data_IF_160747750922
#
_entry.id   IF_160747750922
#
_cell.length_a   1.000
_cell.length_b   1.000
_cell.length_c   1.000
_cell.angle_alpha   90.00
_cell.angle_beta   90.00
_cell.angle_gamma   90.00
#
_symmetry.space_group_name_H-M   'P 1'
#
loop_
_entity.id
_entity.type
_entity.pdbx_description
1 polymer ?
#
# COMPACT_ATOMS: atom_id res chain seq x y z
N UNK A 1 -0.45 -12.97 15.55
CA UNK A 1 -0.23 -12.04 16.27
C UNK A 1 -1.10 -10.83 16.80
N UNK A 2 -1.47 -10.45 18.00
CA UNK A 2 -2.41 -9.70 18.34
C UNK A 2 -1.60 -8.03 19.03
N UNK A 3 -2.27 -7.52 18.49
CA UNK A 3 -1.42 -5.65 18.73
C UNK A 3 -2.32 -4.75 19.23
N UNK A 4 -2.35 -3.72 20.42
CA UNK A 4 -3.20 -3.13 20.66
C UNK A 4 -2.77 -1.78 20.23
N UNK A 5 -4.50 -1.24 19.86
CA UNK A 5 -4.84 -0.50 18.92
C UNK A 5 -4.33 1.05 19.56
N UNK A 6 -5.14 1.13 20.83
CA UNK A 6 -5.33 2.02 22.24
C UNK A 6 -4.08 1.81 22.63
N UNK A 7 -3.62 1.18 23.08
CA UNK A 7 -2.67 0.99 23.70
C UNK A 7 -1.14 0.53 23.14
N UNK A 8 0.11 0.24 23.41
CA UNK A 8 0.92 -0.29 22.05
C UNK A 8 1.71 -1.79 22.72
N UNK A 9 1.06 -2.98 22.51
CA UNK A 9 1.42 -3.90 22.81
C UNK A 9 1.13 -5.06 22.14
N UNK A 10 2.00 -6.01 21.66
CA UNK A 10 2.01 -6.93 20.66
C UNK A 10 2.59 -8.33 21.56
N UNK A 11 2.01 -9.34 21.31
CA UNK A 11 1.99 -11.11 21.61
C UNK A 11 1.89 -12.18 20.42
N UNK A 12 2.55 -12.92 20.10
CA UNK A 12 2.47 -13.74 19.23
C UNK A 12 1.47 -14.89 19.80
N UNK A 13 0.15 -15.53 19.08
CA UNK A 13 -0.73 -16.40 19.64
C UNK A 13 -1.42 -17.44 18.81
N UNK A 14 -0.14 -17.53 17.90
CA UNK A 14 0.09 -18.69 17.02
C UNK A 14 1.29 -18.92 16.21
N UNK A 15 1.56 -19.75 15.79
CA UNK A 15 2.77 -20.42 15.33
C UNK A 15 2.40 -21.96 14.86
N UNK A 16 2.71 -22.08 13.44
CA UNK A 16 2.40 -22.84 12.63
C UNK A 16 3.81 -23.40 11.78
N UNK A 17 3.98 -24.42 11.88
CA UNK A 17 4.95 -25.04 10.77
C UNK A 17 4.50 -25.49 8.88
N UNK A 18 4.30 -24.76 7.90
CA UNK A 18 3.77 -24.63 7.15
C UNK A 18 4.66 -25.75 5.70
N UNK A 19 4.15 -26.42 4.91
CA UNK A 19 4.45 -26.95 3.73
C UNK A 19 4.61 -25.91 2.63
N UNK A 20 5.68 -26.20 1.51
CA UNK A 20 5.74 -24.82 0.61
C UNK A 20 4.36 -24.34 0.09
N UNK A 21 3.42 -25.40 0.10
CA UNK A 21 2.07 -24.89 -0.19
C UNK A 21 1.13 -24.78 0.63
N UNK A 22 0.08 -24.29 0.46
CA UNK A 22 -0.70 -24.34 1.95
C UNK A 22 -1.89 -23.71 1.44
N UNK A 23 -3.41 -24.78 1.20
CA UNK A 23 -4.29 -23.65 1.07
C UNK A 23 -5.26 -22.42 2.14
N UNK A 24 -4.95 -21.15 1.73
CA UNK A 24 -5.29 -20.08 2.35
C UNK A 24 -6.60 -20.02 3.21
N UNK A 25 -7.76 -21.04 2.66
CA UNK A 25 -8.53 -21.16 3.48
C UNK A 25 -8.54 -21.52 4.36
N UNK A 26 -7.38 -22.60 4.99
CA UNK A 26 -7.53 -22.98 6.10
C UNK A 26 -6.45 -22.43 7.01
N UNK A 27 -6.96 -20.98 6.88
CA UNK A 27 -5.95 -19.84 7.83
C UNK A 27 -7.46 -19.17 8.29
N UNK A 28 -8.72 -19.51 7.97
CA UNK A 28 -9.61 -18.60 8.36
C UNK A 28 -10.13 -19.53 9.56
N UNK A 29 -10.88 -20.65 9.56
CA UNK A 29 -10.61 -21.25 11.03
C UNK A 29 -9.65 -21.33 12.27
N UNK A 30 -8.42 -20.96 11.92
CA UNK A 30 -7.35 -20.79 12.81
C UNK A 30 -7.59 -18.95 13.55
N UNK A 31 -7.65 -18.36 12.48
CA UNK A 31 -8.47 -16.66 12.52
C UNK A 31 -9.19 -16.73 13.79
N UNK A 32 -10.22 -17.37 13.12
CA UNK A 32 -12.05 -17.63 13.99
C UNK A 32 -11.54 -17.93 15.66
N UNK A 33 -10.61 -19.04 15.79
CA UNK A 33 -10.83 -19.88 16.98
C UNK A 33 -9.58 -18.96 17.76
N UNK A 34 -8.75 -17.69 17.23
CA UNK A 34 -8.03 -16.70 17.80
C UNK A 34 -9.09 -15.54 18.21
N UNK A 35 -10.29 -15.42 17.30
CA UNK A 35 -10.90 -14.20 17.68
C UNK A 35 -11.65 -14.62 18.88
N UNK A 36 -12.24 -15.91 18.62
CA UNK A 36 -13.01 -16.54 20.01
C UNK A 36 -12.32 -16.55 21.35
N UNK A 37 -11.12 -17.23 21.21
CA UNK A 37 -10.25 -16.91 22.55
C UNK A 37 -9.76 -15.92 23.29
N UNK A 38 -10.11 -14.85 22.26
CA UNK A 38 -8.93 -13.35 22.18
C UNK A 38 -9.90 -12.41 22.89
N UNK A 39 -11.47 -12.34 22.38
CA UNK A 39 -12.83 -11.96 23.25
C UNK A 39 -13.00 -12.27 24.25
N UNK A 40 -13.08 -13.69 24.42
CA UNK A 40 -13.28 -14.48 25.85
C UNK A 40 -12.80 -14.23 27.02
N UNK A 41 -11.34 -13.14 26.76
CA UNK A 41 -10.51 -13.00 28.00
C UNK A 41 -11.02 -11.28 28.19
N UNK A 42 -11.58 -10.59 26.84
CA UNK A 42 -12.15 -9.29 27.03
C UNK A 42 -11.62 -8.26 26.20
N UNK A 43 -10.67 -9.09 25.11
CA UNK A 43 -10.31 -8.20 24.18
C UNK A 43 -10.56 -7.99 22.84
N UNK A 44 -11.40 -7.08 22.45
CA UNK A 44 -12.49 -6.91 21.57
C UNK A 44 -11.21 -6.90 20.20
N UNK A 45 -11.87 -7.78 18.87
CA UNK A 45 -10.98 -7.89 17.89
C UNK A 45 -11.04 -6.99 16.63
N UNK A 46 -11.22 -6.41 16.25
CA UNK A 46 -11.60 -5.14 15.34
C UNK A 46 -11.57 -4.94 13.96
N UNK A 47 -9.93 -5.71 13.68
CA UNK A 47 -9.27 -5.70 12.40
C UNK A 47 -8.59 -7.02 12.53
N UNK A 48 -8.57 -7.47 11.15
CA UNK A 48 -7.38 -8.40 10.29
C UNK A 48 -6.44 -8.03 9.80
N UNK A 49 -5.37 -7.67 9.68
CA UNK A 49 -4.42 -7.13 9.33
C UNK A 49 -3.16 -8.10 8.62
N UNK A 50 -3.11 -8.27 7.15
CA UNK A 50 -2.02 -9.62 6.20
C UNK A 50 -1.50 -8.85 5.05
N UNK A 51 -0.39 -9.29 4.44
CA UNK A 51 -0.16 -8.86 3.30
C UNK A 51 -0.83 -9.01 2.32
N UNK A 52 -0.29 -8.57 1.05
CA UNK A 52 -1.71 -9.06 -0.39
C UNK A 52 -0.95 -10.83 -0.91
N UNK A 53 -0.62 -11.48 -0.13
CA UNK A 53 0.50 -12.54 -0.65
C UNK A 53 -0.91 -13.24 -1.08
N UNK A 54 -0.91 -14.34 -1.80
CA UNK A 54 -1.62 -15.02 -2.62
C UNK A 54 -2.34 -16.12 -1.66
N UNK A 55 -1.73 -16.39 -0.71
CA UNK A 55 -2.41 -17.14 0.95
C UNK A 55 -3.40 -16.54 1.38
N UNK A 56 -2.62 -15.11 1.47
CA UNK A 56 -3.61 -14.22 2.41
C UNK A 56 -4.92 -13.74 1.58
N UNK A 57 -4.97 -13.45 0.63
CA UNK A 57 -6.29 -13.22 -0.19
C UNK A 57 -6.77 -14.45 -0.67
N UNK A 58 -6.41 -15.80 -0.30
CA UNK A 58 -6.92 -16.82 -0.02
C UNK A 58 -8.23 -16.69 1.13
N UNK A 59 -7.37 -16.91 1.84
CA UNK A 59 -8.00 -16.50 3.30
C UNK A 59 -8.90 -15.19 3.40
N UNK A 60 -9.08 -14.17 2.77
CA UNK A 60 -9.85 -13.07 2.78
C UNK A 60 -11.40 -13.62 2.09
N UNK A 61 -10.94 -14.28 1.08
CA UNK A 61 -12.01 -14.80 0.21
C UNK A 61 -12.94 -15.42 0.89
N UNK A 62 -12.42 -16.90 1.68
CA UNK A 62 -12.76 -17.62 2.19
C UNK A 62 -13.89 -16.99 3.32
N UNK A 63 -13.58 -16.03 4.43
CA UNK A 63 -14.24 -15.02 4.91
C UNK A 63 -15.42 -14.45 4.28
N UNK A 64 -15.95 -14.35 3.64
CA UNK A 64 -17.03 -13.82 2.73
C UNK A 64 -16.78 -13.10 1.52
N UNK A 65 -15.57 -13.15 0.43
CA UNK A 65 -15.60 -12.53 -0.16
C UNK A 65 -15.25 -11.26 -0.31
N UNK A 66 -14.60 -10.90 1.04
CA UNK A 66 -13.19 -9.80 1.03
C UNK A 66 -12.26 -9.96 -0.26
N UNK A 67 -12.64 -8.33 -0.85
CA UNK A 67 -11.78 -7.92 -2.23
C UNK A 67 -12.24 -6.70 -2.73
N UNK A 68 -11.10 -6.34 -3.18
CA UNK A 68 -11.08 -4.98 -3.88
C UNK A 68 -11.15 -5.18 -5.63
N UNK A 69 -11.46 -4.81 -6.61
CA UNK A 69 -12.06 -5.06 -8.04
C UNK A 69 -11.73 -3.75 -8.19
N UNK A 70 -11.60 -3.38 -10.18
CA UNK A 70 -11.57 -1.88 -10.45
C UNK A 70 -13.16 -1.85 -10.68
N UNK A 71 -13.82 -2.77 -10.80
CA UNK A 71 -15.57 -2.65 -11.43
C UNK A 71 -16.45 -2.77 -10.50
N UNK A 72 -15.71 -3.32 -8.87
CA UNK A 72 -16.77 -3.52 -8.20
C UNK A 72 -16.56 -2.61 -6.78
N UNK A 73 -17.77 -2.57 -6.19
CA UNK A 73 -17.61 -1.83 -4.68
C UNK A 73 -16.45 -2.57 -4.21
N UNK A 74 -16.13 -1.88 -3.17
CA UNK A 74 -14.80 -2.46 -2.16
C UNK A 74 -15.33 -3.15 -1.00
N UNK A 75 -15.37 -4.26 -1.00
CA UNK A 75 -15.59 -5.09 0.15
C UNK A 75 -14.90 -5.63 1.09
N UNK A 76 -14.06 -4.87 2.41
CA UNK A 76 -13.42 -4.29 3.27
C UNK A 76 -14.02 -5.17 4.60
N UNK A 77 -14.83 -5.40 5.18
CA UNK A 77 -15.51 -6.18 6.14
C UNK A 77 -16.84 -7.16 5.87
N UNK A 78 -16.41 -7.54 7.14
CA UNK A 78 -17.86 -8.73 7.59
C UNK A 78 -18.10 -8.30 8.63
N UNK A 79 -19.65 -8.77 8.69
CA UNK A 79 -20.07 -9.19 9.95
C UNK A 79 -19.60 -9.81 11.46
N UNK A 80 -18.97 -9.10 12.65
CA UNK A 80 -17.77 -9.92 13.30
C UNK A 80 -18.65 -11.35 13.80
N UNK A 81 -17.86 -11.89 13.65
CA UNK A 81 -18.34 -13.95 14.04
C UNK A 81 -19.26 -14.03 15.32
N UNK A 82 -18.85 -13.01 16.79
CA UNK A 82 -19.04 -13.42 17.69
C UNK A 82 -20.42 -11.96 18.43
N UNK A 83 -20.25 -10.93 17.32
CA UNK A 83 -21.30 -10.21 17.29
C UNK A 83 -21.75 -9.22 16.90
N UNK A 84 -23.29 -9.51 16.58
CA UNK A 84 -23.54 -8.95 14.81
C UNK A 84 -24.10 -7.85 14.57
N UNK A 85 -23.89 -6.56 15.79
CA UNK A 85 -23.58 -5.43 15.83
C UNK A 85 -22.11 -4.41 15.54
N UNK A 86 -21.18 -5.34 15.75
CA UNK A 86 -19.90 -5.46 14.82
C UNK A 86 -19.64 -5.68 13.76
N UNK A 87 -18.42 -5.15 13.32
CA UNK A 87 -17.82 -5.44 11.93
C UNK A 87 -16.62 -5.96 12.15
N UNK A 88 -16.41 -6.95 11.32
CA UNK A 88 -14.53 -7.50 11.42
C UNK A 88 -14.17 -6.98 10.10
N UNK A 89 -13.11 -5.81 10.26
CA UNK A 89 -12.65 -5.16 9.15
C UNK A 89 -11.21 -5.85 8.31
N UNK A 90 -10.91 -6.05 6.97
CA UNK A 90 -9.93 -6.80 6.44
C UNK A 90 -8.77 -5.52 6.17
N UNK A 91 -7.69 -5.57 6.06
CA UNK A 91 -6.56 -4.56 5.90
C UNK A 91 -5.54 -4.75 5.53
N UNK A 92 -5.40 -4.26 4.19
CA UNK A 92 -3.77 -4.72 3.64
C UNK A 92 -2.71 -4.21 4.46
N UNK A 93 -1.42 -4.30 4.94
CA UNK A 93 -0.44 -3.68 5.33
C UNK A 93 -0.08 -2.82 4.45
N UNK A 94 -0.02 -1.17 5.49
CA UNK A 94 0.15 -0.09 4.33
C UNK A 94 1.83 0.03 3.96
N UNK A 95 2.83 -0.32 4.42
CA UNK A 95 4.05 -0.90 4.30
C UNK A 95 4.19 -1.70 2.80
N UNK A 96 3.19 -3.02 2.50
CA UNK A 96 3.64 -3.75 1.24
C UNK A 96 2.92 -2.84 0.30
N UNK A 97 1.79 -2.19 0.54
CA UNK A 97 0.51 -1.23 -0.41
C UNK A 97 2.00 -0.17 -1.11
N UNK A 98 2.84 0.55 -0.36
CA UNK A 98 3.64 1.39 -1.06
C UNK A 98 4.54 0.91 -1.68
N UNK A 99 5.01 -0.33 -1.30
CA UNK A 99 5.78 -0.67 -2.38
C UNK A 99 5.68 -1.36 -3.49
N UNK A 100 4.33 -1.91 -3.89
CA UNK A 100 3.53 -2.08 -4.91
C UNK A 100 3.03 -1.38 -5.48
N UNK A 101 2.66 -0.25 -4.78
CA UNK A 101 2.51 0.99 -5.58
C UNK A 101 3.92 1.93 -6.78
N UNK A 102 4.73 1.76 -5.86
CA UNK A 102 6.34 1.98 -6.59
C UNK A 102 6.62 0.96 -7.83
N UNK A 103 6.71 -0.44 -7.09
CA UNK A 103 6.88 -1.02 -8.32
C UNK A 103 5.83 -1.32 -9.50
N UNK A 104 4.65 -0.83 -9.68
CA UNK A 104 4.00 -0.77 -10.73
C UNK A 104 4.03 0.18 -11.40
N UNK A 105 4.51 1.85 -10.71
CA UNK A 105 4.84 2.64 -11.72
C UNK A 105 6.30 2.57 -11.92
N UNK A 106 7.12 2.40 -11.56
CA UNK A 106 8.68 1.69 -12.27
C UNK A 106 8.36 0.77 -13.09
N UNK A 107 7.53 -0.52 -13.39
CA UNK A 107 7.92 -1.79 -14.10
C UNK A 107 6.83 -0.97 -15.59
N UNK A 108 5.81 -0.18 -15.10
CA UNK A 108 4.72 0.24 -15.81
C UNK A 108 4.78 1.37 -16.80
N UNK A 109 5.75 2.03 -16.21
CA UNK A 109 6.69 3.34 -16.67
C UNK A 109 5.04 4.74 -16.26
N UNK A 110 4.01 3.81 -16.53
CA UNK A 110 2.82 5.04 -15.76
C UNK A 110 1.71 4.42 -15.34
N UNK A 111 1.08 5.41 -14.47
CA UNK A 111 -0.44 4.59 -13.63
C UNK A 111 -1.19 6.01 -14.19
N UNK A 112 -2.58 5.01 -14.76
CA UNK A 112 -3.36 6.13 -14.76
C UNK A 112 -4.79 6.16 -13.71
N UNK A 113 -5.03 7.17 -13.38
CA UNK A 113 -5.69 7.46 -12.11
C UNK A 113 -6.97 7.45 -12.29
N UNK A 114 -8.27 6.62 -11.75
CA UNK A 114 -9.42 6.74 -11.96
C UNK A 114 -10.42 8.42 -12.58
N UNK A 115 -10.85 8.43 -12.72
CA UNK A 115 -11.54 9.32 -12.93
C UNK A 115 -12.03 9.96 -11.95
N UNK A 116 -12.61 9.85 -11.05
CA UNK A 116 -12.93 10.26 -9.79
C UNK A 116 -11.73 10.82 -8.81
N UNK A 117 -10.88 10.50 -9.24
CA UNK A 117 -10.15 10.84 -8.50
C UNK A 117 -9.17 12.10 -9.58
N UNK A 118 -9.34 12.21 -10.62
CA UNK A 118 -9.14 13.26 -11.36
C UNK A 118 -10.06 14.26 -11.35
N UNK A 119 -10.90 14.26 -10.92
CA UNK A 119 -11.74 15.17 -11.08
C UNK A 119 -12.01 15.83 -9.45
N UNK A 120 -12.12 15.08 -8.68
CA UNK A 120 -11.90 15.47 -7.22
C UNK A 120 -10.55 15.95 -7.18
N UNK A 121 -9.32 15.68 -7.37
CA UNK A 121 -8.36 17.06 -7.13
C UNK A 121 -7.95 17.83 -8.35
N UNK A 122 -9.04 17.94 -9.69
CA UNK A 122 -8.53 19.13 -10.10
C UNK A 122 -7.52 18.90 -11.36
N UNK A 123 -7.39 17.45 -11.48
CA UNK A 123 -6.46 17.23 -12.17
C UNK A 123 -5.73 17.57 -13.33
N UNK A 124 -4.68 17.87 -14.20
CA UNK A 124 -4.50 18.82 -15.67
C UNK A 124 -4.63 17.29 -16.06
N UNK A 125 -4.10 16.16 -16.15
CA UNK A 125 -4.28 14.79 -17.03
C UNK A 125 -3.86 13.63 -15.98
N UNK A 126 -4.76 12.36 -16.64
CA UNK A 126 -4.88 10.90 -15.58
C UNK A 126 -3.99 10.35 -15.61
N UNK A 127 -3.16 10.57 -16.24
CA UNK A 127 -1.60 9.80 -15.94
C UNK A 127 -0.83 10.47 -15.31
N UNK A 128 0.24 9.56 -14.33
CA UNK A 128 1.07 9.64 -13.49
C UNK A 128 2.29 8.89 -14.47
N UNK A 129 3.17 9.94 -14.74
CA UNK A 129 4.31 9.51 -15.85
C UNK A 129 5.50 9.19 -14.61
N UNK A 130 6.36 7.88 -14.86
CA UNK A 130 7.63 7.59 -14.02
C UNK A 130 8.84 8.26 -14.50
N UNK A 131 8.76 9.03 -16.22
CA UNK A 131 9.73 9.95 -17.12
C UNK A 131 9.89 11.34 -16.24
N UNK A 132 9.05 11.99 -15.52
CA UNK A 132 8.73 12.92 -15.12
C UNK A 132 9.73 13.05 -13.59
N UNK A 133 9.45 12.09 -13.36
CA UNK A 133 10.60 11.32 -12.28
C UNK A 133 12.74 11.35 -12.48
N UNK A 134 12.31 10.55 -13.63
CA UNK A 134 13.55 10.21 -14.26
C UNK A 134 14.69 11.77 -14.94
N UNK A 135 13.67 12.99 -15.38
CA UNK A 135 14.13 14.07 -16.13
C UNK A 135 14.30 14.71 -14.68
N UNK A 136 13.75 14.68 -13.59
CA UNK A 136 13.53 15.57 -12.33
C UNK A 136 15.27 14.99 -11.70
N UNK A 137 15.67 14.15 -11.75
CA UNK A 137 16.58 13.15 -11.26
C UNK A 137 17.92 14.03 -12.36
N UNK A 138 17.76 13.81 -12.95
CA UNK A 138 18.48 14.41 -14.55
C UNK A 138 19.23 15.56 -14.22
N UNK A 139 18.00 16.40 -13.77
CA UNK A 139 18.35 17.78 -14.17
C UNK A 139 19.34 18.21 -12.61
N UNK A 140 19.31 17.49 -11.13
CA UNK A 140 19.35 17.78 -10.15
C UNK A 140 21.02 17.46 -9.56
N UNK A 141 21.40 16.49 -11.16
CA UNK A 141 22.50 15.57 -10.93
C UNK A 141 23.93 16.90 -11.30
N UNK A 142 23.78 18.01 -12.00
CA UNK A 142 24.34 19.35 -12.32
C UNK A 142 24.04 20.18 -10.80
N UNK A 143 23.49 19.94 -10.08
CA UNK A 143 23.03 21.05 -8.73
C UNK A 143 23.99 20.27 -7.64
N UNK A 144 24.49 21.56 -6.99
CA UNK A 144 25.05 21.70 -5.80
C UNK A 144 24.20 20.86 -4.19
N UNK A 145 23.19 21.72 -4.84
CA UNK A 145 21.51 21.86 -3.58
C UNK A 145 21.17 20.90 -4.70
N UNK A 146 20.83 19.47 -3.93
CA UNK A 146 19.82 18.43 -4.46
C UNK A 146 18.21 18.73 -3.87
N UNK A 147 17.19 18.91 -4.30
CA UNK A 147 16.07 18.93 -4.36
C UNK A 147 15.46 17.30 -3.31
N UNK A 148 15.58 16.47 -4.31
CA UNK A 148 15.60 15.11 -4.16
C UNK A 148 16.52 14.22 -3.46
N UNK A 149 16.99 14.45 -2.60
CA UNK A 149 18.49 13.96 -2.32
C UNK A 149 18.34 12.25 -1.84
N UNK A 150 16.83 12.31 -1.21
CA UNK A 150 16.97 10.89 -0.58
C UNK A 150 16.53 9.64 -2.48
N UNK A 151 17.09 10.71 -2.96
CA UNK A 151 16.58 9.24 -4.77
C UNK A 151 17.64 9.48 -5.41
N UNK A 152 17.78 8.21 -5.72
CA UNK A 152 19.42 7.98 -6.36
C UNK A 152 18.69 7.69 -7.80
N UNK A 153 19.61 7.72 -8.95
CA UNK A 153 19.06 7.18 -10.28
C UNK A 153 18.96 5.13 -10.23
N UNK A 154 20.17 4.69 -9.96
CA UNK A 154 19.90 3.41 -9.12
C UNK A 154 18.48 2.92 -8.29
N UNK A 155 17.89 3.91 -7.63
CA UNK A 155 16.49 3.28 -7.33
C UNK A 155 14.89 3.68 -8.06
N UNK A 156 15.27 3.80 -9.46
CA UNK A 156 14.46 4.14 -10.28
C UNK A 156 14.35 2.81 -10.97
N UNK A 157 15.32 1.39 -10.85
CA UNK A 157 15.39 0.46 -11.06
C UNK A 157 15.29 -0.64 -10.09
N UNK A 158 14.16 -1.47 -9.92
CA UNK A 158 13.41 -2.31 -9.14
C UNK A 158 14.25 -3.54 -9.53
N UNK A 159 15.09 -4.12 -8.55
CA UNK A 159 16.13 -4.58 -8.29
C UNK A 159 14.98 -5.39 -7.13
N UNK A 160 15.64 -7.01 -6.81
CA UNK A 160 15.22 -7.97 -6.28
C UNK A 160 15.14 -7.29 -4.86
N UNK A 161 16.25 -6.97 -4.86
CA UNK A 161 16.78 -6.25 -3.21
C UNK A 161 16.39 -5.23 -2.70
N UNK A 162 15.87 -3.99 -3.90
CA UNK A 162 14.94 -3.06 -3.84
C UNK A 162 13.78 -2.79 -3.83
N UNK A 163 13.22 -3.98 -4.64
CA UNK A 163 11.95 -4.11 -4.16
C UNK A 163 11.58 -4.13 -2.90
N UNK A 164 12.01 -4.56 -2.03
CA UNK A 164 11.93 -4.78 -0.93
C UNK A 164 11.80 -3.54 0.19
N UNK A 165 12.65 -2.52 -0.33
CA UNK A 165 13.06 -1.74 0.65
C UNK A 165 12.20 -0.82 1.00
N UNK A 166 11.31 -0.44 2.22
CA UNK A 166 9.97 0.32 2.38
C UNK A 166 10.51 1.73 2.22
N UNK A 167 11.87 1.84 2.59
CA UNK A 167 12.03 3.64 2.62
C UNK A 167 12.39 4.28 1.31
N UNK A 168 12.64 3.18 0.23
CA UNK A 168 13.11 3.70 -0.99
C UNK A 168 11.41 4.04 -1.68
N UNK A 169 10.85 3.01 -1.28
CA UNK A 169 8.92 3.30 -1.70
C UNK A 169 8.55 4.89 -1.21
N UNK A 170 8.90 4.99 0.50
CA UNK A 170 8.02 5.92 0.73
C UNK A 170 9.06 7.53 0.78
N UNK A 171 10.62 7.31 -0.18
CA UNK A 171 11.25 8.12 -0.27
C UNK A 171 10.71 8.78 -1.73
N UNK A 172 10.77 8.25 -2.87
CA UNK A 172 9.56 7.92 -3.79
C UNK A 172 8.24 9.15 -3.92
N UNK A 173 7.89 8.35 -3.15
CA UNK A 173 6.32 8.85 -2.94
C UNK A 173 6.60 10.07 -1.45
N UNK A 174 7.21 11.08 -1.87
CA UNK A 174 7.59 12.05 -0.52
C UNK A 174 6.97 13.33 -0.80
N UNK A 175 6.69 13.99 -0.01
CA UNK A 175 6.46 15.68 -0.06
C UNK A 175 7.47 16.12 -0.72
N UNK A 176 8.86 16.13 -0.51
CA UNK A 176 9.75 16.64 -1.21
C UNK A 176 9.82 16.98 -2.31
N UNK A 177 9.44 15.41 -3.28
CA UNK A 177 9.50 14.94 -4.60
C UNK A 177 7.99 15.68 -4.91
N UNK A 178 6.85 15.86 -4.65
CA UNK A 178 5.54 16.97 -4.85
C UNK A 178 6.28 17.96 -5.00
N UNK A 179 6.85 18.60 -3.92
CA UNK A 179 7.44 19.94 -4.13
C UNK A 179 8.33 20.31 -5.38
N UNK A 180 9.48 19.52 -5.26
CA UNK A 180 10.26 19.69 -6.06
C UNK A 180 9.99 20.22 -7.80
N UNK A 181 8.82 18.95 -8.10
CA UNK A 181 8.00 18.86 -9.37
C UNK A 181 7.08 20.00 -9.85
N UNK A 182 7.06 20.14 -8.23
CA UNK A 182 5.94 21.99 -8.56
C UNK A 182 6.38 22.80 -9.13
N UNK A 183 7.90 22.98 -7.79
CA UNK A 183 8.80 24.03 -8.18
C UNK A 183 8.72 24.21 -9.83
N UNK A 184 9.76 22.71 -10.29
CA UNK A 184 10.10 22.96 -12.07
C UNK A 184 8.60 23.13 -12.55
N UNK A 185 7.67 22.74 -12.52
CA UNK A 185 6.21 22.91 -13.36
C UNK A 185 5.98 24.46 -13.47
N UNK A 186 6.04 25.27 -12.35
CA UNK A 186 6.17 26.68 -12.57
C UNK A 186 7.35 27.45 -13.12
N UNK A 187 8.43 27.46 -12.72
CA UNK A 187 9.68 27.44 -13.24
C UNK A 187 10.06 27.24 -14.84
N UNK A 188 9.39 25.92 -15.47
CA UNK A 188 9.52 25.71 -16.88
C UNK A 188 8.28 25.86 -17.81
N UNK A 189 7.37 26.28 -17.13
CA UNK A 189 5.48 26.27 -17.27
C UNK A 189 5.56 24.81 -17.72
N UNK A 190 5.42 23.71 -17.06
CA UNK A 190 5.85 22.43 -17.67
C UNK A 190 4.24 21.71 -17.26
N UNK A 191 3.01 21.89 -17.61
CA UNK A 191 2.14 21.60 -17.60
C UNK A 191 1.80 20.04 -16.98
N UNK A 192 2.45 19.21 -17.81
CA UNK A 192 2.54 17.30 -17.70
C UNK A 192 2.96 17.24 -16.44
N UNK A 193 3.89 17.81 -15.54
CA UNK A 193 4.20 17.74 -14.04
C UNK A 193 3.19 18.16 -12.87
N UNK A 194 2.35 18.84 -13.19
CA UNK A 194 1.18 18.51 -12.12
C UNK A 194 0.54 17.72 -11.68
N UNK A 195 0.00 16.87 -12.19
CA UNK A 195 -0.60 15.35 -11.64
C UNK A 195 0.88 14.45 -11.08
N UNK A 196 1.26 14.85 -11.82
CA UNK A 196 2.95 13.30 -10.93
C UNK A 196 2.99 14.22 -9.38
N UNK A 197 2.45 15.92 -9.12
CA UNK A 197 3.45 15.93 -8.50
C UNK A 197 1.93 16.21 -7.22
N UNK A 198 1.03 16.09 -7.54
CA UNK A 198 0.01 16.00 -7.17
C UNK A 198 -0.42 15.05 -5.74
#
# INVERSE_FOLDING_TARGET
MLGGIFIRWKIPVAYYFTPDSVDGALLKPIIEQIIEKTESIGLFVHTVISDMGPLNLSMWRAFGGIFANRNSAIRNSIVHPLDSNRKLMFIADAPHLVKTLRAALLNNKSIELPPQVVKAFNLSDPVVQCDHLTELLDIQENLQFKLIHKIKKQDMKCSTFNKMKVSKATNLWSRDVSSAMKFYACEKGKKEYNTTAH
#
